data_IF_988063282249
#
_entry.id   IF_988063282249
#
_cell.length_a   1.000
_cell.length_b   1.000
_cell.length_c   1.000
_cell.angle_alpha   90.00
_cell.angle_beta   90.00
_cell.angle_gamma   90.00
#
_symmetry.space_group_name_H-M   'P 1'
#
loop_
_entity.id
_entity.type
_entity.pdbx_description
1 polymer ?
#
# COMPACT_ATOMS: atom_id res chain seq x y z
N UNK A 1 7.46 7.10 6.24
CA UNK A 1 8.23 7.82 6.36
C UNK A 1 9.05 6.79 5.22
N UNK A 2 10.02 5.47 5.69
CA UNK A 2 10.60 4.48 5.40
C UNK A 2 10.56 4.14 3.76
N UNK A 3 9.41 3.69 3.49
CA UNK A 3 8.98 3.69 2.21
C UNK A 3 9.39 4.63 1.28
N UNK A 4 9.11 5.92 1.49
CA UNK A 4 9.18 7.54 0.82
C UNK A 4 10.74 8.11 0.26
N UNK A 5 11.60 7.56 2.23
CA UNK A 5 12.74 7.21 1.89
C UNK A 5 13.77 6.38 1.01
N UNK A 6 12.98 5.41 0.86
CA UNK A 6 13.85 4.15 0.16
C UNK A 6 12.79 4.04 -1.51
N UNK A 7 11.71 4.54 -1.46
CA UNK A 7 10.60 4.23 -2.79
C UNK A 7 10.31 2.89 -2.39
N UNK A 8 10.07 2.61 -2.17
CA UNK A 8 9.89 0.98 -1.40
C UNK A 8 8.86 0.60 -0.82
N UNK A 9 8.11 -0.64 -0.08
CA UNK A 9 7.26 -1.18 0.69
C UNK A 9 7.91 -1.50 2.13
N UNK A 10 9.06 -0.77 2.17
CA UNK A 10 10.31 -1.42 3.20
C UNK A 10 9.16 -0.69 4.62
N UNK A 11 8.99 -2.18 5.79
CA UNK A 11 8.32 -1.70 6.80
C UNK A 11 8.99 -0.82 7.79
N UNK A 12 8.27 -1.07 9.19
CA UNK A 12 9.35 -1.60 9.99
C UNK A 12 10.01 -2.08 10.68
N UNK A 13 11.24 -2.35 9.74
CA UNK A 13 12.27 -3.60 9.98
C UNK A 13 13.61 -2.78 11.29
N UNK A 14 13.82 -2.88 12.37
CA UNK A 14 14.77 -2.04 13.33
C UNK A 14 15.79 -2.60 13.08
N UNK A 15 16.53 -3.67 12.18
CA UNK A 15 17.62 -3.74 11.77
C UNK A 15 18.42 -3.04 10.88
N UNK A 16 17.11 -3.12 9.77
CA UNK A 16 17.51 -1.86 8.84
C UNK A 16 17.21 -0.47 9.10
N UNK A 17 16.37 0.45 9.85
CA UNK A 17 16.36 1.56 10.72
C UNK A 17 17.88 1.60 11.61
N UNK A 18 18.08 0.89 11.98
CA UNK A 18 19.67 0.68 12.72
C UNK A 18 20.84 1.26 11.59
N UNK A 19 20.48 -0.01 10.88
CA UNK A 19 21.37 0.42 9.38
C UNK A 19 21.43 1.67 9.09
N UNK A 20 20.45 2.37 8.40
CA UNK A 20 20.11 3.14 7.82
C UNK A 20 20.27 4.92 8.62
N UNK A 21 20.13 4.77 10.00
CA UNK A 21 20.43 5.60 11.17
C UNK A 21 21.92 5.83 10.67
N UNK A 22 22.45 4.38 11.38
CA UNK A 22 24.16 4.30 11.37
C UNK A 22 24.72 5.57 10.36
N UNK A 23 24.18 5.51 9.10
CA UNK A 23 24.66 6.71 7.93
C UNK A 23 24.54 7.74 8.26
N UNK A 24 23.49 8.15 9.36
CA UNK A 24 23.56 9.23 9.76
C UNK A 24 23.92 9.95 11.14
N UNK A 25 24.99 8.68 12.23
CA UNK A 25 25.69 8.93 13.53
C UNK A 25 27.04 9.91 13.22
N UNK A 26 27.40 10.17 11.98
CA UNK A 26 28.37 11.60 11.63
C UNK A 26 27.78 12.86 11.32
N UNK A 27 28.11 13.93 11.98
CA UNK A 27 27.60 15.07 12.13
C UNK A 27 27.60 15.64 10.37
N UNK A 28 28.48 15.19 9.69
CA UNK A 28 29.52 15.52 8.41
C UNK A 28 28.75 14.80 7.45
N UNK A 29 28.35 13.35 7.97
CA UNK A 29 27.85 12.71 6.91
C UNK A 29 26.49 12.79 6.07
N UNK A 30 26.34 14.19 5.10
CA UNK A 30 25.56 14.15 4.33
C UNK A 30 25.22 13.44 3.45
N UNK A 31 24.23 12.85 2.95
CA UNK A 31 23.36 11.75 2.26
C UNK A 31 23.63 12.76 1.06
N UNK A 32 24.87 12.57 -0.10
CA UNK A 32 24.59 13.54 -1.42
C UNK A 32 23.65 13.74 -2.32
N UNK A 33 22.87 12.29 -2.30
CA UNK A 33 21.64 11.87 -3.11
C UNK A 33 20.45 12.38 -2.37
N UNK A 34 20.24 12.47 -0.87
CA UNK A 34 19.00 13.22 -0.19
C UNK A 34 18.64 14.44 -0.31
N UNK A 35 17.91 15.12 -1.35
CA UNK A 35 17.47 16.22 -1.49
C UNK A 35 16.18 16.39 -0.95
N UNK A 36 16.58 17.05 0.43
CA UNK A 36 15.74 17.40 1.19
C UNK A 36 13.77 17.92 0.36
N UNK A 37 14.27 19.00 -0.61
CA UNK A 37 13.06 19.64 -1.12
C UNK A 37 12.39 18.99 -1.99
N UNK A 38 12.83 17.53 -2.57
CA UNK A 38 12.06 16.56 -3.39
C UNK A 38 11.38 15.47 -2.23
N UNK A 39 11.59 15.33 -1.15
CA UNK A 39 11.00 14.86 -0.36
C UNK A 39 9.92 15.41 0.16
N UNK A 40 10.24 16.48 0.83
CA UNK A 40 9.05 17.29 1.13
C UNK A 40 7.55 17.43 0.05
N UNK A 41 8.63 17.93 -0.88
CA UNK A 41 7.44 17.66 -2.19
C UNK A 41 6.64 16.19 -2.53
N UNK A 42 7.47 15.53 -2.53
CA UNK A 42 6.59 14.30 -2.56
C UNK A 42 5.72 13.68 -1.41
N UNK A 43 6.41 14.21 -0.18
CA UNK A 43 5.12 13.69 0.95
C UNK A 43 3.95 14.64 0.84
N UNK A 44 4.23 15.96 0.53
CA UNK A 44 2.96 16.70 0.37
C UNK A 44 2.12 16.77 -0.85
N UNK A 45 2.69 15.50 -1.96
CA UNK A 45 1.74 15.16 -3.16
C UNK A 45 1.17 13.95 -2.44
N UNK A 46 1.63 12.98 -1.97
CA UNK A 46 1.11 11.95 -1.38
C UNK A 46 0.03 12.25 -0.66
N UNK A 47 0.39 13.30 0.26
CA UNK A 47 -1.06 13.61 1.35
C UNK A 47 -2.19 13.96 0.81
N UNK A 48 -1.83 15.36 -0.05
CA UNK A 48 -2.40 15.89 -0.64
C UNK A 48 -3.67 14.97 -1.98
N UNK A 49 -3.10 14.06 -2.14
CA UNK A 49 -4.19 13.13 -2.63
C UNK A 49 -4.85 11.91 -2.16
N UNK A 50 -4.12 11.59 -0.78
CA UNK A 50 -5.04 10.91 -0.16
C UNK A 50 -6.16 11.32 0.18
N UNK A 51 -5.76 12.94 1.15
CA UNK A 51 -6.65 13.81 2.05
C UNK A 51 -7.91 14.28 0.47
N UNK A 52 -7.68 14.74 -0.79
CA UNK A 52 -8.87 14.17 -1.70
C UNK A 52 -9.18 12.98 -1.78
N UNK A 53 -8.89 11.94 -1.98
CA UNK A 53 -9.49 10.90 -2.15
C UNK A 53 -10.70 10.58 -0.82
N UNK A 54 -9.94 11.31 0.56
CA UNK A 54 -11.11 10.93 1.57
C UNK A 54 -12.02 12.03 2.10
N UNK A 55 -11.69 13.14 0.96
CA UNK A 55 -13.58 14.06 0.65
C UNK A 55 -14.43 13.48 0.06
N UNK A 56 -14.13 12.12 -0.59
CA UNK A 56 -15.15 11.71 -1.52
C UNK A 56 -15.87 10.35 -0.26
N UNK A 57 -16.91 10.70 0.57
CA UNK A 57 -17.32 9.73 1.77
C UNK A 57 -16.39 9.48 2.96
N UNK A 58 -16.04 9.83 2.92
CA UNK A 58 -14.66 9.51 4.07
C UNK A 58 -13.95 8.24 4.20
N UNK A 59 -13.84 7.95 2.51
CA UNK A 59 -13.53 6.48 2.22
C UNK A 59 -11.85 5.86 3.24
N UNK A 60 -11.32 6.86 2.89
CA UNK A 60 -10.06 6.37 3.41
C UNK A 60 -10.14 6.63 5.24
N UNK A 61 -10.75 7.28 5.88
CA UNK A 61 -10.91 7.18 7.16
C UNK A 61 -12.17 6.12 7.89
N UNK A 62 -12.70 5.56 6.42
CA UNK A 62 -13.77 4.33 6.92
C UNK A 62 -13.28 2.88 6.74
N UNK A 63 -12.48 2.82 5.62
CA UNK A 63 -12.04 1.88 5.31
C UNK A 63 -10.30 1.10 5.26
N UNK A 64 -9.66 3.00 5.93
CA UNK A 64 -8.26 2.23 6.12
C UNK A 64 -7.98 2.44 7.16
N UNK A 65 -8.37 2.47 8.68
CA UNK A 65 -8.24 2.81 9.70
C UNK A 65 -7.45 1.82 10.51
N UNK A 66 -7.42 1.04 10.24
CA UNK A 66 -5.86 -0.15 10.33
C UNK A 66 -4.52 0.72 9.53
N UNK A 67 -3.36 0.23 10.28
CA UNK A 67 -2.11 0.86 10.08
C UNK A 67 -1.90 -0.06 8.76
N UNK A 68 -2.31 -1.06 8.65
CA UNK A 68 -2.30 -2.11 7.80
C UNK A 68 -2.79 -2.17 6.74
N UNK A 69 -4.14 -1.27 6.09
CA UNK A 69 -4.81 -0.73 5.44
C UNK A 69 -4.19 0.85 4.53
N UNK A 70 -3.93 1.41 5.75
CA UNK A 70 -3.66 2.56 5.32
C UNK A 70 -1.87 2.84 4.84
N UNK A 71 -1.11 1.66 5.25
CA UNK A 71 0.30 1.71 4.86
C UNK A 71 -0.16 1.38 3.58
N UNK A 72 -0.88 0.60 3.07
CA UNK A 72 -0.90 -0.36 1.79
C UNK A 72 -1.57 0.98 0.80
N UNK A 73 -2.19 2.05 1.39
CA UNK A 73 -2.79 2.73 0.56
C UNK A 73 -1.69 3.98 0.36
N UNK A 74 -1.23 4.53 1.30
CA UNK A 74 0.15 5.27 1.35
C UNK A 74 1.07 4.45 0.51
N UNK A 75 1.48 3.47 0.09
CA UNK A 75 2.58 2.96 -0.80
C UNK A 75 1.93 2.84 -1.83
N UNK A 76 0.81 2.68 -1.78
CA UNK A 76 0.14 2.57 -3.66
C UNK A 76 0.25 4.32 -4.26
N UNK A 77 -0.15 4.97 -3.07
CA UNK A 77 0.18 6.67 -3.57
C UNK A 77 1.36 6.83 -3.77
N UNK A 78 2.34 6.79 -3.31
CA UNK A 78 3.99 6.66 -3.14
C UNK A 78 4.23 6.25 -4.28
N UNK A 79 3.99 4.94 -4.81
CA UNK A 79 4.90 3.90 -5.83
C UNK A 79 4.50 3.95 -7.34
N UNK A 80 2.87 5.06 -7.02
CA UNK A 80 2.27 5.41 -8.76
C UNK A 80 3.21 6.91 -8.61
N UNK A 81 3.54 6.57 -9.86
CA UNK A 81 3.64 8.23 -10.96
C UNK A 81 2.77 8.55 -11.51
N UNK A 82 1.85 7.85 -12.05
CA UNK A 82 0.70 8.99 -12.31
C UNK A 82 -0.55 8.42 -11.76
N UNK A 83 -0.92 9.09 -10.45
CA UNK A 83 -2.30 8.73 -9.84
C UNK A 83 -3.62 8.84 -10.51
N UNK A 84 -4.05 7.60 -10.19
CA UNK A 84 -6.05 7.93 -10.75
C UNK A 84 -6.43 9.68 -9.81
N UNK A 85 -7.53 10.18 -10.94
CA UNK A 85 -8.19 10.90 -9.98
C UNK A 85 -8.77 10.39 -8.97
N UNK A 86 -9.04 11.68 -7.64
CA UNK A 86 -9.22 11.19 -6.82
C UNK A 86 -10.90 10.75 -6.63
N UNK A 87 -11.72 10.93 -7.54
CA UNK A 87 -13.33 10.99 -7.83
C UNK A 87 -13.04 9.63 -8.50
N UNK A 88 -11.61 8.86 -9.16
CA UNK A 88 -12.23 7.61 -10.14
C UNK A 88 -11.72 6.64 -8.86
N UNK A 89 -10.79 6.96 -8.12
CA UNK A 89 -10.26 6.09 -6.97
C UNK A 89 -11.14 5.66 -6.02
N UNK A 90 -11.94 6.62 -5.43
CA UNK A 90 -12.18 6.92 -4.29
C UNK A 90 -13.40 5.37 -4.66
N UNK A 91 -14.44 5.36 -5.68
CA UNK A 91 -15.47 4.06 -5.34
C UNK A 91 -14.97 3.32 -5.88
N UNK A 92 -13.66 2.85 -6.49
CA UNK A 92 -13.08 2.00 -6.68
C UNK A 92 -12.44 1.43 -5.35
N UNK A 93 -11.99 2.19 -4.96
CA UNK A 93 -10.74 1.82 -3.33
C UNK A 93 -12.30 0.93 -2.33
N UNK A 94 -13.10 1.95 -2.61
CA UNK A 94 -14.34 1.44 -1.80
C UNK A 94 -15.12 -0.19 -2.01
N UNK A 95 -14.98 -0.09 -3.13
CA UNK A 95 -15.44 -1.56 -3.62
C UNK A 95 -14.50 -2.62 -3.39
N UNK A 96 -13.09 -2.16 -3.53
CA UNK A 96 -12.37 -3.55 -2.77
C UNK A 96 -12.44 -3.86 -1.43
N UNK A 97 -12.47 -2.42 -0.67
CA UNK A 97 -12.33 -2.68 0.80
C UNK A 97 -13.52 -3.27 1.23
N UNK A 98 -14.60 -3.04 0.50
CA UNK A 98 -15.64 -3.63 1.21
C UNK A 98 -15.81 -5.20 0.72
N UNK A 99 -15.20 -5.49 -0.31
CA UNK A 99 -15.14 -7.43 -0.40
C UNK A 99 -13.71 -7.73 0.02
N UNK A 100 -12.86 -6.96 0.59
CA UNK A 100 -11.93 -7.63 1.36
C UNK A 100 -12.27 -7.82 2.67
N UNK A 101 -13.68 -6.64 3.03
CA UNK A 101 -13.61 -6.83 4.55
C UNK A 101 -15.21 -8.01 4.83
N UNK A 102 -15.42 -8.20 3.33
CA UNK A 102 -16.55 -9.62 3.10
C UNK A 102 -15.97 -11.10 3.26
N UNK A 103 -14.98 -10.94 2.68
CA UNK A 103 -14.11 -12.12 2.68
C UNK A 103 -13.15 -12.03 4.30
N UNK A 104 -12.75 -11.40 4.39
CA UNK A 104 -12.09 -11.45 5.72
C UNK A 104 -13.35 -11.71 6.93
N UNK A 105 -14.85 -11.65 6.52
CA UNK A 105 -15.74 -11.86 7.48
C UNK A 105 -16.55 -13.36 7.11
N UNK A 106 -16.12 -13.92 6.26
CA UNK A 106 -16.68 -15.05 5.56
C UNK A 106 -16.15 -16.52 6.49
N UNK A 107 -17.49 -17.32 7.01
CA UNK A 107 -16.93 -18.68 7.54
C UNK A 107 -16.13 -19.45 6.35
N UNK A 108 -16.59 -19.22 5.02
CA UNK A 108 -16.01 -19.86 4.01
C UNK A 108 -15.25 -18.91 2.81
N UNK A 109 -13.91 -18.39 3.20
CA UNK A 109 -13.67 -17.81 2.33
C UNK A 109 -13.30 -17.89 1.27
N UNK A 110 -12.81 -19.20 0.59
CA UNK A 110 -12.88 -20.33 -0.67
C UNK A 110 -13.98 -19.73 -1.49
N UNK A 111 -15.29 -19.71 -0.90
CA UNK A 111 -16.32 -19.89 -1.94
C UNK A 111 -16.06 -18.30 -3.24
N UNK A 112 -15.32 -17.27 -2.45
CA UNK A 112 -14.79 -16.42 -3.32
C UNK A 112 -14.23 -16.30 -4.24
N UNK A 113 -13.33 -17.62 -5.12
CA UNK A 113 -12.84 -18.38 -5.81
C UNK A 113 -13.48 -19.41 -6.46
N UNK A 114 -14.44 -19.64 -6.22
CA UNK A 114 -15.49 -20.90 -6.66
C UNK A 114 -16.01 -20.14 -8.00
N UNK A 115 -16.01 -20.95 -9.14
CA UNK A 115 -17.06 -20.76 -10.67
C UNK A 115 -16.47 -19.01 -11.10
N UNK A 116 -17.21 -18.56 -11.83
CA UNK A 116 -17.33 -17.83 -12.66
C UNK A 116 -16.58 -16.26 -12.02
N UNK A 117 -16.74 -16.07 -10.87
CA UNK A 117 -16.70 -15.16 -10.40
C UNK A 117 -15.06 -14.98 -9.86
N UNK A 118 -14.19 -16.07 -9.69
CA UNK A 118 -13.14 -16.57 -9.10
C UNK A 118 -12.09 -15.24 -9.53
N UNK A 119 -12.08 -14.88 -10.72
CA UNK A 119 -11.28 -13.61 -11.17
C UNK A 119 -11.64 -12.51 -11.07
N UNK A 120 -13.28 -12.34 -10.64
CA UNK A 120 -13.27 -11.00 -9.79
C UNK A 120 -13.02 -10.65 -8.54
N UNK A 121 -12.55 -11.76 -8.15
CA UNK A 121 -12.53 -11.51 -6.28
C UNK A 121 -10.83 -12.03 -6.14
N UNK A 122 -10.16 -12.02 -6.81
CA UNK A 122 -8.67 -13.04 -6.75
C UNK A 122 -7.64 -11.65 -6.07
N UNK A 123 -7.92 -10.25 -6.44
CA UNK A 123 -6.91 -9.41 -6.11
C UNK A 123 -7.79 -9.24 -4.15
N UNK A 124 -8.98 -8.83 -4.38
CA UNK A 124 -9.64 -8.96 -3.13
C UNK A 124 -9.38 -9.78 -2.16
N UNK A 125 -9.36 -11.14 -2.39
CA UNK A 125 -8.89 -12.46 -1.71
C UNK A 125 -7.72 -12.51 -1.53
N UNK A 126 -6.37 -12.22 -2.33
CA UNK A 126 -4.89 -12.19 -2.37
C UNK A 126 -5.08 -11.06 -0.50
N UNK A 127 -5.27 -9.88 -1.28
CA UNK A 127 -5.06 -8.94 -0.04
C UNK A 127 -5.36 -9.40 1.67
N UNK A 128 -6.82 -9.84 1.29
CA UNK A 128 -7.45 -10.33 2.51
C UNK A 128 -6.60 -11.06 3.50
N UNK A 129 -5.97 -12.48 2.44
CA UNK A 129 -5.49 -13.78 3.21
C UNK A 129 -4.03 -12.40 3.51
N UNK A 130 -3.27 -11.87 3.19
CA UNK A 130 -2.08 -11.09 3.40
C UNK A 130 -2.45 -9.99 4.62
N UNK A 131 -3.81 -9.50 4.89
CA UNK A 131 -3.56 -8.67 5.56
C UNK A 131 -4.74 -9.64 7.22
N UNK A 132 -4.07 -10.83 7.28
CA UNK A 132 -4.52 -11.81 8.48
C UNK A 132 -3.16 -12.27 8.81
N UNK A 133 -3.30 -12.32 10.61
CA UNK A 133 -1.82 -12.84 11.27
C UNK A 133 -0.21 -12.07 11.14
N UNK A 134 0.48 -12.52 10.92
CA UNK A 134 1.72 -11.86 9.81
C UNK A 134 1.88 -10.50 9.13
N UNK A 135 0.51 -10.07 9.15
CA UNK A 135 0.56 -9.22 8.07
C UNK A 135 1.53 -8.09 7.93
N UNK A 136 2.16 -7.78 8.73
CA UNK A 136 3.47 -6.54 9.42
C UNK A 136 4.61 -7.30 8.37
N UNK A 137 4.57 -8.42 8.04
CA UNK A 137 6.13 -8.84 7.55
C UNK A 137 5.99 -8.49 6.11
N UNK A 138 7.35 -8.65 5.71
CA UNK A 138 7.77 -7.86 4.11
C UNK A 138 6.82 -8.59 2.45
N UNK A 139 6.62 -10.07 2.88
CA UNK A 139 5.89 -10.61 1.83
C UNK A 139 4.49 -10.22 1.72
N UNK A 140 4.05 -10.37 3.20
CA UNK A 140 2.69 -9.84 3.23
C UNK A 140 2.69 -8.60 2.52
N UNK A 141 2.90 -7.14 3.11
CA UNK A 141 2.58 -5.99 2.58
C UNK A 141 3.38 -5.79 0.90
N UNK A 142 4.13 -6.59 0.62
CA UNK A 142 4.45 -6.74 -1.13
C UNK A 142 2.90 -7.43 -1.76
N UNK A 143 2.39 -8.33 -1.46
CA UNK A 143 1.37 -8.68 -1.70
C UNK A 143 -0.07 -8.00 -1.92
N UNK A 144 -0.02 -7.13 -0.67
CA UNK A 144 -1.34 -6.32 -0.09
C UNK A 144 -0.72 -5.23 -1.74
N UNK A 145 0.32 -4.91 -2.03
CA UNK A 145 0.61 -3.63 -2.36
C UNK A 145 0.20 -4.17 -3.84
N UNK A 146 1.10 -5.35 -4.38
CA UNK A 146 0.16 -5.55 -5.60
C UNK A 146 -1.15 -6.04 -6.09
N UNK A 147 -1.77 -6.69 -5.02
CA UNK A 147 -3.10 -7.07 -4.93
C UNK A 147 -4.20 -5.59 -5.40
N UNK A 148 -3.63 -4.36 -4.79
CA UNK A 148 -4.04 -3.23 -4.99
C UNK A 148 -3.88 -2.47 -5.36
N UNK A 149 -2.42 -2.63 -5.99
CA UNK A 149 -1.98 -1.76 -7.55
C UNK A 149 -2.47 -2.53 -8.91
N UNK A 150 -3.02 -3.67 -8.64
CA UNK A 150 -3.26 -4.48 -9.89
C UNK A 150 -4.81 -4.21 -10.48
N UNK A 151 -5.85 -4.33 -9.00
CA UNK A 151 -7.08 -4.08 -8.88
C UNK A 151 -7.01 -2.68 -9.61
N UNK A 152 -6.51 -1.69 -8.95
CA UNK A 152 -6.88 -0.21 -9.48
C UNK A 152 -6.29 0.11 -10.62
N UNK A 153 -5.30 -0.48 -10.84
CA UNK A 153 -4.33 0.25 -12.43
C UNK A 153 -4.79 -1.17 -13.62
N UNK A 154 -5.35 -2.17 -13.10
CA UNK A 154 -5.45 -3.46 -14.46
C UNK A 154 -4.12 -3.33 -14.65
N UNK A 155 -3.38 -3.49 -14.40
CA UNK A 155 -1.57 -4.15 -14.39
C UNK A 155 -1.05 -5.06 -13.66
N UNK A 156 -0.89 -6.40 -14.07
CA UNK A 156 0.03 -6.85 -12.57
C UNK A 156 1.34 -6.38 -12.86
N UNK A 157 1.73 -6.01 -11.69
CA UNK A 157 2.87 -6.13 -10.91
C UNK A 157 3.87 -7.47 -11.10
N UNK A 158 5.21 -7.18 -11.64
CA UNK A 158 5.99 -8.34 -11.38
C UNK A 158 6.46 -8.89 -10.28
N UNK A 159 6.53 -10.04 -10.24
CA UNK A 159 7.05 -10.83 -9.58
C UNK A 159 8.62 -10.45 -9.45
N UNK A 160 9.30 -9.76 -8.45
CA UNK A 160 10.45 -9.40 -8.38
C UNK A 160 10.90 -10.97 -7.50
N UNK A 161 11.81 -11.68 -9.02
CA UNK A 161 12.77 -12.57 -8.19
C UNK A 161 13.55 -12.10 -7.11
N UNK A 162 13.37 -12.79 -5.83
CA UNK A 162 13.87 -12.32 -4.59
C UNK A 162 15.52 -12.34 -5.59
N UNK A 163 16.04 -11.04 -5.60
CA UNK A 163 17.30 -10.86 -5.65
C UNK A 163 17.87 -10.41 -4.04
#
# INVERSE_FOLDING_TARGET
MLALLKNDISGFNQDELDEYYAKYDSPNEVDPNFVEDEFAERFEQVKGWILAVNAHNKVVSTLAKTYTNFYSLWCFALLNENLPEPANFAPRYQGFMESVAAILKAEDPEQFLAGEDSLLYRHQFSYAQNARGANTELPQRVARHKALAAFITGVELPDEDQQ
#
